data_IF_110744005072
#
_entry.id   IF_110744005072
#
_cell.length_a   1.000
_cell.length_b   1.000
_cell.length_c   1.000
_cell.angle_alpha   90.00
_cell.angle_beta   90.00
_cell.angle_gamma   90.00
#
_symmetry.space_group_name_H-M   'P 1'
#
loop_
_entity.id
_entity.type
_entity.pdbx_description
1 polymer ?
#
# COMPACT_ATOMS: atom_id res chain seq x y z
N UNK A 1 15.33 -31.29 58.38
CA UNK A 1 14.08 -30.90 57.71
C UNK A 1 14.09 -29.80 56.35
N UNK A 2 13.03 -30.53 55.42
CA UNK A 2 13.26 -30.16 53.90
C UNK A 2 12.62 -28.51 53.95
N UNK A 3 13.06 -28.02 53.31
CA UNK A 3 12.05 -27.17 51.91
C UNK A 3 12.77 -26.30 50.75
N UNK A 4 12.52 -25.90 49.90
CA UNK A 4 12.89 -25.67 48.54
C UNK A 4 13.26 -24.44 47.87
N UNK A 5 13.91 -24.59 46.74
CA UNK A 5 14.14 -23.09 46.09
C UNK A 5 13.12 -22.53 45.57
N UNK A 6 13.21 -21.29 45.04
CA UNK A 6 12.69 -20.07 44.75
C UNK A 6 13.75 -19.32 43.43
N UNK A 7 13.47 -19.65 42.63
CA UNK A 7 14.35 -19.43 41.24
C UNK A 7 13.09 -17.85 41.09
N UNK A 8 14.22 -16.66 41.22
CA UNK A 8 13.06 -15.36 40.88
C UNK A 8 13.85 -15.38 39.19
N UNK A 9 12.68 -15.73 38.25
CA UNK A 9 12.30 -15.29 36.92
C UNK A 9 12.51 -13.96 36.42
N UNK A 10 13.36 -13.69 35.65
CA UNK A 10 14.16 -12.52 34.86
C UNK A 10 11.86 -12.22 34.58
N UNK A 11 11.81 -10.80 34.12
CA UNK A 11 10.45 -10.31 33.19
C UNK A 11 10.65 -10.64 31.93
N UNK A 12 9.85 -12.06 31.03
CA UNK A 12 9.73 -11.53 29.85
C UNK A 12 9.48 -10.32 29.11
N UNK A 13 10.03 -9.98 27.66
CA UNK A 13 9.87 -9.19 27.34
C UNK A 13 8.04 -9.01 26.51
N UNK A 14 6.86 -8.57 26.68
CA UNK A 14 5.83 -8.01 26.80
C UNK A 14 5.89 -7.06 25.20
N UNK A 15 6.52 -7.58 24.15
CA UNK A 15 6.76 -6.57 23.26
C UNK A 15 5.34 -6.97 22.62
N UNK A 16 3.65 -6.30 23.00
CA UNK A 16 2.96 -6.51 22.41
C UNK A 16 2.79 -4.76 22.03
N UNK A 17 3.17 -4.48 20.95
CA UNK A 17 2.95 -3.43 20.26
C UNK A 17 3.34 -3.72 18.58
N UNK A 18 3.28 -4.85 18.25
CA UNK A 18 3.31 -5.35 16.39
C UNK A 18 2.99 -3.67 15.62
N UNK A 19 4.38 -3.48 15.15
CA UNK A 19 4.21 -2.28 14.36
C UNK A 19 2.76 -2.73 13.28
N UNK A 20 2.21 -1.35 13.49
CA UNK A 20 1.16 -1.74 12.00
C UNK A 20 2.25 -1.77 10.72
N UNK A 21 3.65 -2.80 10.32
CA UNK A 21 4.05 -2.73 9.01
C UNK A 21 2.96 -3.18 8.15
N UNK A 22 3.08 -2.19 7.28
CA UNK A 22 1.94 -2.54 5.98
C UNK A 22 2.64 -3.52 4.81
N UNK A 23 2.10 -4.03 3.78
CA UNK A 23 2.40 -5.11 3.56
C UNK A 23 4.14 -5.35 3.13
N UNK A 24 4.83 -6.62 3.37
CA UNK A 24 6.04 -6.95 3.14
C UNK A 24 6.48 -6.50 1.40
N UNK A 25 7.29 -5.67 1.28
CA UNK A 25 7.17 -5.26 0.00
C UNK A 25 7.99 -6.65 -1.29
N UNK A 26 8.61 -7.61 -0.29
CA UNK A 26 8.59 -9.03 -1.05
C UNK A 26 7.78 -9.88 -1.66
N UNK A 27 6.37 -9.63 -0.59
CA UNK A 27 5.33 -10.65 -0.72
C UNK A 27 3.76 -9.89 -1.54
N UNK A 28 4.36 -8.42 -2.33
CA UNK A 28 3.44 -8.10 -3.27
C UNK A 28 3.15 -8.92 -3.96
N UNK A 29 2.43 -9.04 -4.95
CA UNK A 29 1.95 -9.53 -5.92
C UNK A 29 1.84 -8.29 -7.30
N UNK A 30 2.89 -8.11 -7.93
CA UNK A 30 3.12 -7.39 -8.58
C UNK A 30 3.02 -7.74 -10.21
N UNK A 31 2.39 -9.30 -10.56
CA UNK A 31 1.95 -9.99 -11.86
C UNK A 31 0.67 -9.13 -12.20
N UNK A 32 -0.10 -9.09 -13.20
CA UNK A 32 -1.34 -8.63 -13.41
C UNK A 32 -1.44 -7.17 -13.30
N UNK A 33 -0.61 -6.03 -13.20
CA UNK A 33 -0.43 -4.69 -13.21
C UNK A 33 -0.97 -3.99 -14.71
N UNK A 34 -1.61 -3.27 -14.77
CA UNK A 34 -2.26 -2.66 -15.94
C UNK A 34 -1.89 -1.23 -16.04
N UNK A 35 -1.19 -0.96 -17.33
CA UNK A 35 -0.57 0.81 -17.91
C UNK A 35 -2.43 1.17 -17.12
N UNK A 36 -1.98 2.48 -16.52
CA UNK A 36 -2.88 3.54 -16.74
C UNK A 36 -2.90 4.00 -17.81
N UNK A 37 -4.31 4.01 -18.63
CA UNK A 37 -4.60 4.74 -19.89
C UNK A 37 -4.14 6.10 -20.19
N UNK A 38 -3.69 6.30 -21.55
CA UNK A 38 -2.76 7.53 -21.79
C UNK A 38 -3.32 8.79 -21.61
N UNK A 39 -4.78 8.69 -21.45
CA UNK A 39 -5.43 10.20 -21.24
C UNK A 39 -4.69 10.48 -19.54
N UNK A 40 -5.60 9.64 -18.59
CA UNK A 40 -5.20 9.83 -17.37
C UNK A 40 -3.70 10.20 -17.26
N UNK A 41 -2.73 9.43 -17.82
CA UNK A 41 -1.36 10.07 -17.60
C UNK A 41 -1.61 10.89 -17.97
N UNK A 42 -1.34 11.62 -18.80
CA UNK A 42 -1.37 12.73 -19.78
C UNK A 42 -1.93 13.84 -18.47
N UNK A 43 -3.07 13.77 -18.27
CA UNK A 43 -3.79 14.40 -17.35
C UNK A 43 -3.11 14.77 -15.96
N UNK A 44 -2.89 13.72 -15.65
CA UNK A 44 -2.04 13.90 -14.09
C UNK A 44 -0.76 14.07 -14.10
N UNK A 45 0.15 13.76 -15.27
CA UNK A 45 0.97 14.36 -15.60
C UNK A 45 1.37 16.40 -15.99
N UNK A 46 0.32 16.43 -16.55
CA UNK A 46 -0.27 18.04 -16.62
C UNK A 46 -0.47 18.57 -15.07
N UNK A 47 -0.97 17.99 -14.12
CA UNK A 47 -1.77 18.80 -13.10
C UNK A 47 -0.38 18.88 -12.19
N UNK A 48 0.45 17.66 -12.48
CA UNK A 48 1.94 17.40 -11.40
C UNK A 48 2.69 18.11 -11.96
N UNK A 49 3.11 18.52 -13.22
CA UNK A 49 3.98 18.73 -13.80
C UNK A 49 5.56 18.35 -14.07
N UNK A 50 5.06 17.14 -14.02
CA UNK A 50 6.30 15.72 -14.32
C UNK A 50 5.68 14.69 -14.83
N UNK A 51 6.97 13.78 -15.89
CA UNK A 51 6.02 12.62 -16.43
C UNK A 51 6.38 11.86 -15.28
N UNK A 52 5.43 10.61 -15.97
CA UNK A 52 5.03 9.40 -15.00
C UNK A 52 4.87 8.03 -15.68
N UNK A 53 6.60 7.83 -16.17
CA UNK A 53 7.15 6.62 -16.72
C UNK A 53 6.61 5.38 -16.60
N UNK A 54 5.65 4.49 -16.74
CA UNK A 54 5.78 2.84 -16.61
C UNK A 54 4.18 3.37 -15.22
N UNK A 55 3.69 4.03 -15.19
CA UNK A 55 2.44 3.91 -13.94
C UNK A 55 1.40 2.67 -14.11
N UNK A 56 1.78 2.03 -13.58
CA UNK A 56 0.88 0.38 -13.53
C UNK A 56 -0.46 0.72 -11.96
N UNK A 57 -1.50 0.30 -12.80
CA UNK A 57 -2.59 -0.25 -11.74
C UNK A 57 -2.97 -1.75 -11.38
N UNK A 58 -2.59 -1.94 -9.98
CA UNK A 58 -3.08 -2.96 -9.66
C UNK A 58 -4.77 -3.17 -9.16
N UNK A 59 -5.24 -4.28 -9.35
CA UNK A 59 -6.69 -4.24 -9.08
C UNK A 59 -7.36 -6.07 -8.82
N UNK A 60 -8.33 -6.14 -7.83
CA UNK A 60 -8.64 -7.50 -7.79
C UNK A 60 -7.94 -7.56 -6.05
N UNK A 61 -7.93 -8.94 -5.95
CA UNK A 61 -8.05 -9.67 -4.78
C UNK A 61 -6.79 -9.56 -4.05
N UNK A 62 -5.37 -9.66 -4.98
CA UNK A 62 -4.08 -9.39 -4.45
C UNK A 62 -3.93 -8.22 -3.91
N UNK A 63 -4.23 -7.02 -4.53
CA UNK A 63 -4.20 -5.99 -4.27
C UNK A 63 -5.40 -5.28 -3.33
N UNK A 64 -6.38 -5.76 -3.25
CA UNK A 64 -7.43 -5.21 -2.26
C UNK A 64 -6.71 -5.86 -0.56
N UNK A 65 -6.19 -7.26 -0.88
CA UNK A 65 -5.61 -7.70 0.24
C UNK A 65 -3.95 -6.81 0.99
N UNK A 66 -3.24 -6.62 -0.11
CA UNK A 66 -2.24 -5.56 0.33
C UNK A 66 -2.47 -4.44 0.80
N UNK A 67 -3.57 -3.68 -0.02
CA UNK A 67 -3.94 -2.40 0.27
C UNK A 67 -4.60 -2.55 2.02
N UNK A 68 -5.37 -3.60 2.18
CA UNK A 68 -5.52 -3.55 3.59
C UNK A 68 -5.01 -3.86 4.56
N UNK A 69 -4.03 -4.60 4.61
CA UNK A 69 -2.70 -4.53 5.05
C UNK A 69 -1.77 -3.65 5.44
N UNK A 70 -1.95 -2.71 4.47
CA UNK A 70 -1.58 -1.14 4.25
C UNK A 70 -2.43 -0.29 5.11
N UNK A 71 -3.81 -0.97 5.58
CA UNK A 71 -4.81 0.21 6.23
C UNK A 71 -4.83 1.09 5.50
N UNK A 72 -4.95 1.04 3.68
CA UNK A 72 -5.42 2.50 3.00
C UNK A 72 -6.50 1.43 1.81
N UNK A 73 -6.55 2.99 1.20
CA UNK A 73 -7.48 2.58 0.20
C UNK A 73 -7.17 2.47 -0.80
N UNK A 74 -5.76 2.91 -0.86
CA UNK A 74 -4.84 2.82 -2.25
C UNK A 74 -3.60 3.12 -1.98
N UNK A 75 -2.22 2.74 -2.15
CA UNK A 75 -0.94 2.79 -2.00
C UNK A 75 -0.01 2.73 -3.54
N UNK A 76 1.20 3.34 -3.12
CA UNK A 76 2.25 3.26 -4.29
C UNK A 76 3.17 2.61 -3.97
N UNK A 77 4.17 2.01 -4.65
CA UNK A 77 5.31 1.53 -4.72
C UNK A 77 5.96 1.29 -5.82
N UNK A 78 7.15 2.38 -5.46
CA UNK A 78 7.36 2.72 -7.43
C UNK A 78 6.51 3.62 -7.84
N UNK A 79 6.46 2.34 -9.04
CA UNK A 79 5.44 2.94 -10.18
C UNK A 79 4.28 2.00 -10.12
N UNK A 80 4.07 1.20 -9.10
CA UNK A 80 2.97 0.05 -9.12
C UNK A 80 1.72 0.85 -8.11
N UNK A 81 0.85 0.88 -8.46
CA UNK A 81 -0.26 1.82 -7.70
C UNK A 81 -1.43 0.24 -7.17
N UNK A 82 -1.91 0.03 -6.04
CA UNK A 82 -2.47 -1.00 -5.81
C UNK A 82 -3.61 0.01 -5.10
N UNK A 83 -5.16 -0.66 -5.16
CA UNK A 83 -6.29 0.03 -4.84
C UNK A 83 -7.19 -0.89 -4.66
N UNK A 84 -7.85 -0.52 -3.10
CA UNK A 84 -8.80 -1.45 -2.59
C UNK A 84 -9.93 -1.40 -3.69
N UNK A 85 -10.54 -2.89 -3.46
CA UNK A 85 -12.48 -3.03 -4.09
C UNK A 85 -12.81 -2.06 -4.06
N UNK A 86 -13.64 -1.38 -5.22
CA UNK A 86 -14.27 -0.45 -5.65
C UNK A 86 -13.71 0.53 -5.57
N UNK A 87 -12.29 1.46 -4.90
CA UNK A 87 -11.81 2.35 -4.65
C UNK A 87 -11.11 3.05 -5.86
N UNK A 88 -10.64 2.28 -7.06
CA UNK A 88 -10.59 2.82 -8.23
C UNK A 88 -11.42 2.74 -8.95
N UNK A 89 -12.06 4.34 -9.18
CA UNK A 89 -12.69 5.29 -9.46
C UNK A 89 -12.82 6.59 -10.45
N UNK A 90 -11.97 6.34 -11.60
CA UNK A 90 -11.38 7.44 -12.30
C UNK A 90 -12.23 8.43 -12.90
N UNK A 91 -13.74 8.11 -12.71
CA UNK A 91 -14.70 8.83 -13.09
C UNK A 91 -15.46 9.69 -12.42
N UNK A 92 -15.13 9.13 -11.28
CA UNK A 92 -15.65 9.89 -9.74
C UNK A 92 -14.68 11.27 -9.21
N UNK A 93 -15.21 12.12 -8.40
CA UNK A 93 -14.37 13.12 -8.11
C UNK A 93 -13.28 12.58 -7.32
N UNK A 94 -14.26 11.63 -5.85
CA UNK A 94 -13.69 10.92 -4.93
C UNK A 94 -12.11 10.12 -5.48
N UNK A 95 -12.76 9.33 -6.52
CA UNK A 95 -11.39 8.21 -7.07
C UNK A 95 -10.78 9.07 -7.82
N UNK A 96 -10.82 10.11 -8.76
CA UNK A 96 -9.69 11.40 -9.60
C UNK A 96 -8.66 11.62 -8.59
N UNK A 97 -9.20 12.37 -7.31
CA UNK A 97 -8.31 12.83 -6.11
C UNK A 97 -7.21 11.46 -5.89
N UNK A 98 -7.91 10.35 -5.25
CA UNK A 98 -7.43 9.27 -4.83
C UNK A 98 -6.58 8.69 -5.92
N UNK A 99 -6.73 8.83 -6.64
CA UNK A 99 -5.86 8.22 -8.40
C UNK A 99 -4.32 9.34 -8.21
N UNK A 100 -4.97 10.62 -8.34
CA UNK A 100 -3.61 11.85 -8.14
C UNK A 100 -3.06 12.10 -6.96
N UNK A 101 -3.59 11.42 -6.03
CA UNK A 101 -2.47 11.77 -4.70
C UNK A 101 -1.48 10.06 -4.91
N UNK A 102 -2.04 9.21 -5.06
CA UNK A 102 -1.44 7.87 -5.37
C UNK A 102 -0.05 7.99 -6.70
N UNK A 103 -0.53 8.96 -7.99
CA UNK A 103 0.42 9.42 -9.08
C UNK A 103 1.54 10.37 -8.62
N UNK A 104 1.02 11.30 -7.07
CA UNK A 104 1.60 11.83 -7.05
C UNK A 104 2.73 11.45 -5.91
N UNK A 105 2.75 10.15 -5.50
CA UNK A 105 3.73 9.64 -5.01
C UNK A 105 4.50 8.81 -6.11
N UNK A 106 4.11 8.57 -7.33
CA UNK A 106 5.11 7.89 -8.21
C UNK A 106 5.89 8.74 -8.62
N UNK A 107 5.50 10.08 -8.80
CA UNK A 107 6.68 10.96 -9.18
C UNK A 107 7.62 11.66 -8.27
N UNK A 108 7.44 11.04 -7.35
CA UNK A 108 8.66 11.23 -6.61
C UNK A 108 9.90 10.79 -6.00
#
# INVERSE_FOLDING_TARGET
MTRPALALAAPEPTADASPSLGPSLDSLDYSGGQPLPAPLVRSAESLLGTSLPGAEIHLGAAADEAAAEAGARAFTVGSHIFFRSGRYAPDTQAGRALLLHELAHVAQ
#
